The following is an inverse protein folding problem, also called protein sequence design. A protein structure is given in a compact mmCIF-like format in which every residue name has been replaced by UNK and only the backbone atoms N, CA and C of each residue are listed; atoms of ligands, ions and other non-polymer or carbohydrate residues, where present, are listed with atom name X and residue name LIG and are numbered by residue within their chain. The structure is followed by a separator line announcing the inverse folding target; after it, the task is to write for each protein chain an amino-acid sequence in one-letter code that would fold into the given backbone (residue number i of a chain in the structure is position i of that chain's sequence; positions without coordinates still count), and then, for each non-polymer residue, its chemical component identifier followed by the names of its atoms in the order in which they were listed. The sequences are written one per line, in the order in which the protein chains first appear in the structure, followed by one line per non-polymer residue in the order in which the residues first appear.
data_IF_039396399600
#
_entry.id   IF_039396399600
#
_cell.length_a   1.000
_cell.length_b   1.000
_cell.length_c   1.000
_cell.angle_alpha   90.00
_cell.angle_beta   90.00
_cell.angle_gamma   90.00
#
_symmetry.space_group_name_H-M   'P 1'
#
loop_
_entity.id
_entity.type
_entity.pdbx_description
1 polymer ?
#
# COMPACT_ATOMS: atom_id res chain seq x y z
N UNK A 1 15.85 -2.50 6.37
CA UNK A 1 14.26 -1.86 5.81
C UNK A 1 13.43 -2.60 6.22
N UNK A 2 12.42 -2.20 6.06
CA UNK A 2 11.14 -3.01 6.78
C UNK A 2 10.13 -3.42 5.95
N UNK A 3 10.08 -4.81 6.97
CA UNK A 3 8.96 -5.93 5.93
C UNK A 3 8.29 -5.57 4.84
N UNK A 4 7.28 -4.58 5.14
CA UNK A 4 6.31 -3.87 4.26
C UNK A 4 7.24 -3.70 2.64
N UNK A 5 8.47 -2.78 2.90
CA UNK A 5 9.24 -2.67 1.91
C UNK A 5 9.84 -3.85 0.96
N UNK A 6 10.13 -5.31 1.75
CA UNK A 6 10.26 -5.72 1.38
C UNK A 6 9.63 -6.94 0.56
N UNK A 7 8.52 -6.56 0.77
CA UNK A 7 7.19 -7.47 0.12
C UNK A 7 6.98 -6.41 -0.98
N UNK A 8 6.54 -5.00 -1.04
CA UNK A 8 6.61 -4.44 -2.06
C UNK A 8 8.10 -4.60 -3.04
N UNK A 9 8.75 -5.00 -3.37
CA UNK A 9 10.02 -5.55 -3.63
C UNK A 9 9.81 -6.43 -4.11
N UNK A 10 9.56 -7.27 -3.82
CA UNK A 10 8.70 -8.98 -4.56
C UNK A 10 7.73 -8.31 -5.40
N UNK A 11 6.95 -8.16 -5.50
CA UNK A 11 5.44 -7.57 -6.04
C UNK A 11 5.95 -7.18 -7.29
N UNK A 12 7.45 -5.91 -6.89
CA UNK A 12 8.00 -4.86 -8.17
C UNK A 12 8.62 -6.05 -9.17
N UNK A 13 9.15 -6.56 -8.30
CA UNK A 13 9.96 -7.95 -9.04
C UNK A 13 9.20 -8.89 -9.75
N UNK A 14 7.67 -9.39 -9.15
CA UNK A 14 6.91 -10.19 -10.23
C UNK A 14 6.27 -9.21 -11.47
N UNK A 15 6.41 -8.19 -11.05
CA UNK A 15 5.12 -7.24 -12.15
C UNK A 15 5.81 -7.20 -13.30
N UNK A 16 7.22 -7.31 -13.22
CA UNK A 16 8.50 -7.54 -14.13
C UNK A 16 9.12 -5.82 -14.38
N UNK A 17 8.74 -5.19 -13.05
CA UNK A 17 9.58 -3.77 -13.10
C UNK A 17 10.83 -3.60 -12.43
N UNK A 18 11.31 -2.79 -12.16
CA UNK A 18 13.11 -2.53 -11.35
C UNK A 18 12.74 -1.73 -10.60
N UNK A 19 12.29 -0.92 -10.32
CA UNK A 19 12.41 0.23 -9.38
C UNK A 19 11.25 0.32 -8.67
N UNK A 20 11.41 0.50 -7.33
CA UNK A 20 10.84 0.74 -6.36
C UNK A 20 10.49 2.35 -5.76
N UNK A 21 9.72 3.29 -5.51
CA UNK A 21 9.94 4.43 -4.39
C UNK A 21 9.45 3.85 -3.50
N UNK A 22 10.22 4.46 -2.73
CA UNK A 22 9.37 4.28 -1.08
C UNK A 22 10.04 5.83 0.03
N UNK A 23 9.36 6.51 0.06
CA UNK A 23 9.84 7.94 0.68
C UNK A 23 10.95 7.81 1.97
N UNK A 24 10.72 6.85 2.56
CA UNK A 24 11.70 6.95 3.63
C UNK A 24 13.09 6.16 3.11
N UNK A 25 13.12 6.02 2.00
CA UNK A 25 14.39 5.39 1.31
C UNK A 25 15.08 6.44 0.04
N UNK A 26 13.76 6.95 -0.16
CA UNK A 26 14.24 8.06 -1.34
C UNK A 26 14.40 9.37 -0.94
N UNK A 27 13.51 9.71 -0.08
CA UNK A 27 13.93 11.21 0.36
C UNK A 27 15.12 11.18 1.26
N UNK A 28 15.79 12.16 1.29
CA UNK A 28 17.07 12.55 2.15
C UNK A 28 16.49 13.37 3.50
N UNK A 29 15.88 12.76 4.47
CA UNK A 29 15.51 13.56 5.14
C UNK A 29 16.34 13.71 6.31
N UNK A 30 17.92 14.05 5.91
CA UNK A 30 18.08 15.10 6.69
C UNK A 30 18.85 16.49 5.60
N UNK A 31 18.23 16.31 4.97
CA UNK A 31 18.83 17.56 3.77
C UNK A 31 17.43 18.22 4.32
N UNK A 32 16.81 19.84 4.75
CA UNK A 32 15.72 20.22 4.17
C UNK A 32 15.28 20.94 3.03
N UNK A 33 16.44 21.43 2.45
CA UNK A 33 16.40 22.01 1.01
C UNK A 33 15.72 20.98 0.44
N UNK A 34 16.30 19.70 0.29
CA UNK A 34 16.31 18.73 -0.70
C UNK A 34 14.91 17.92 -0.28
N UNK A 35 14.30 17.95 0.89
CA UNK A 35 12.83 17.50 1.55
C UNK A 35 12.23 18.27 0.96
N UNK A 36 12.18 19.83 1.09
CA UNK A 36 11.30 20.46 0.19
C UNK A 36 10.90 20.47 -1.34
N UNK A 37 11.95 20.41 -1.93
CA UNK A 37 12.07 20.27 -3.54
C UNK A 37 11.51 19.05 -3.98
N UNK A 38 11.67 17.46 -3.11
CA UNK A 38 11.46 16.66 -3.52
C UNK A 38 9.80 16.51 -2.89
N UNK A 39 9.57 16.71 -2.04
CA UNK A 39 8.00 17.31 -1.86
C UNK A 39 7.23 17.98 -2.36
N UNK A 40 8.01 18.89 -3.17
CA UNK A 40 7.24 19.59 -3.67
C UNK A 40 6.74 19.27 -5.91
N UNK A 41 7.44 18.17 -6.15
CA UNK A 41 7.74 17.22 -6.61
C UNK A 41 6.89 16.02 -6.55
N UNK A 42 6.00 15.34 -5.72
CA UNK A 42 5.50 14.21 -5.07
C UNK A 42 4.32 14.21 -6.50
N UNK A 43 3.81 15.21 -7.03
CA UNK A 43 2.66 14.79 -8.01
C UNK A 43 3.01 14.32 -9.05
N UNK A 44 4.01 14.56 -9.70
CA UNK A 44 5.21 13.77 -10.96
C UNK A 44 5.67 12.80 -10.43
N UNK A 45 5.87 12.22 -9.40
CA UNK A 45 5.96 11.35 -8.89
C UNK A 45 5.00 9.98 -8.81
N UNK A 46 4.08 10.47 -8.28
CA UNK A 46 2.82 9.90 -8.48
C UNK A 46 2.16 9.11 -9.80
N UNK A 47 1.98 10.63 -10.72
CA UNK A 47 1.62 10.35 -11.85
C UNK A 47 2.10 9.98 -13.09
N UNK A 48 4.31 9.70 -12.65
CA UNK A 48 5.31 9.14 -13.34
C UNK A 48 4.98 7.36 -13.27
N UNK A 49 4.75 6.92 -11.77
CA UNK A 49 4.29 5.81 -11.44
C UNK A 49 4.26 4.92 -12.08
N UNK A 50 4.21 3.43 -12.65
CA UNK A 50 3.59 2.56 -13.31
C UNK A 50 2.27 2.21 -12.27
N UNK A 51 2.29 2.19 -11.06
CA UNK A 51 1.58 1.68 -10.33
C UNK A 51 1.76 2.38 -8.73
N UNK A 52 1.08 2.76 -8.04
CA UNK A 52 1.42 2.09 -6.62
C UNK A 52 0.60 1.44 -5.84
N UNK A 53 1.57 0.97 -4.72
CA UNK A 53 1.48 -0.51 -4.17
C UNK A 53 0.89 0.01 -2.71
N UNK A 54 -0.46 -0.22 -2.28
CA UNK A 54 -1.16 0.65 -0.95
C UNK A 54 -1.52 -0.78 0.23
N UNK A 55 -1.04 -0.47 0.94
CA UNK A 55 -1.19 -1.37 1.86
C UNK A 55 -2.55 -1.00 3.10
N UNK A 56 -4.06 -1.77 3.27
CA UNK A 56 -4.83 -1.48 3.60
C UNK A 56 -4.71 -2.48 5.19
N UNK A 57 -4.39 -3.96 5.30
CA UNK A 57 -3.54 -4.61 6.29
C UNK A 57 -2.33 -4.25 6.66
N UNK A 58 -2.65 -3.95 8.20
CA UNK A 58 -1.28 -3.56 8.96
C UNK A 58 -0.89 -2.40 9.46
N UNK A 59 -0.58 -2.60 10.84
CA UNK A 59 -0.54 -1.00 11.29
C UNK A 59 0.68 -0.04 10.76
N UNK A 60 1.45 -0.46 10.17
CA UNK A 60 2.88 0.12 9.93
C UNK A 60 3.53 -0.25 9.35
N UNK A 61 5.07 -0.31 8.47
CA UNK A 61 5.87 -0.58 7.51
C UNK A 61 6.24 -1.92 8.47
N UNK A 62 6.42 -2.06 9.76
CA UNK A 62 7.00 -3.33 9.94
C UNK A 62 5.67 -4.80 9.75
N UNK A 63 4.94 -4.53 9.34
CA UNK A 63 3.86 -5.19 8.72
C UNK A 63 3.92 -5.82 7.42
N UNK A 64 3.76 -6.91 7.42
CA UNK A 64 4.06 -7.49 5.99
C UNK A 64 2.72 -7.47 5.02
N UNK A 65 2.86 -7.68 3.86
CA UNK A 65 1.53 -7.23 2.67
C UNK A 65 1.20 -8.76 2.64
N UNK A 66 0.08 -9.35 2.58
CA UNK A 66 -0.70 -10.00 2.82
C UNK A 66 -0.90 -10.69 1.75
N UNK A 67 -0.21 -11.79 1.50
CA UNK A 67 -0.68 -12.43 -0.18
C UNK A 67 0.78 -12.60 -0.72
N UNK A 68 1.72 -12.04 -0.45
CA UNK A 68 2.83 -12.13 -0.64
C UNK A 68 3.92 -12.89 -0.71
N UNK A 69 4.25 -13.46 0.60
CA UNK A 69 4.69 -14.18 1.40
C UNK A 69 3.89 -15.40 1.99
N UNK A 70 4.17 -16.90 1.81
CA UNK A 70 3.37 -18.02 1.87
C UNK A 70 2.84 -17.58 3.43
N UNK A 71 1.34 -17.87 3.79
CA UNK A 71 0.99 -17.48 4.88
C UNK A 71 0.90 -16.41 5.50
N UNK A 72 1.11 -14.96 4.60
CA UNK A 72 0.89 -14.11 5.33
C UNK A 72 -0.78 -13.37 5.25
N UNK A 73 -1.29 -14.68 4.17
CA UNK A 73 -2.87 -14.17 4.73
C UNK A 73 -3.56 -15.19 5.04
N UNK A 74 -3.98 -14.18 5.68
CA UNK A 74 -4.99 -14.67 6.89
C UNK A 74 -6.74 -15.11 6.22
N UNK A 75 -6.65 -16.07 5.92
CA UNK A 75 -8.20 -16.42 5.21
C UNK A 75 -9.06 -16.60 6.64
N UNK A 76 -9.10 -16.00 6.84
CA UNK A 76 -10.27 -16.13 8.44
C UNK A 76 -11.74 -16.20 7.78
N UNK A 77 -12.22 -16.87 7.52
CA UNK A 77 -13.64 -17.54 6.87
C UNK A 77 -14.66 -16.82 7.63
N UNK A 78 -15.17 -15.64 7.42
CA UNK A 78 -16.40 -14.79 8.19
C UNK A 78 -17.49 -16.55 8.27
N UNK A 79 -17.52 -17.27 8.93
CA UNK A 79 -18.86 -18.36 9.48
C UNK A 79 -19.27 -17.30 10.49
N UNK A 80 -19.85 -16.75 9.91
CA UNK A 80 -21.88 -16.13 10.90
C UNK A 80 -22.78 -16.58 9.84
N UNK A 81 -22.85 -18.21 10.73
CA UNK A 81 -24.03 -18.93 10.82
C UNK A 81 -23.98 -20.28 11.14
N UNK A 82 -25.14 -20.98 12.02
CA UNK A 82 -25.07 -22.11 12.58
C UNK A 82 -24.81 -23.16 11.17
N UNK A 83 -23.51 -23.21 10.79
CA UNK A 83 -23.55 -24.81 9.55
C UNK A 83 -23.57 -24.54 8.47
N UNK A 84 -22.42 -24.74 7.52
CA UNK A 84 -22.46 -24.61 6.36
C UNK A 84 -22.32 -23.87 4.82
N UNK A 85 -22.30 -22.35 5.43
CA UNK A 85 -23.25 -21.33 4.81
C UNK A 85 -21.88 -20.49 4.91
N UNK A 86 -20.56 -20.01 4.37
CA UNK A 86 -19.77 -19.31 3.55
C UNK A 86 -20.31 -18.31 2.77
N UNK A 87 -20.70 -17.30 3.99
CA UNK A 87 -21.00 -15.77 3.22
C UNK A 87 -20.04 -15.20 2.75
N UNK A 88 -19.54 -14.58 1.43
CA UNK A 88 -18.66 -13.68 1.16
C UNK A 88 -19.03 -12.56 0.89
N UNK A 89 -18.98 -11.83 1.48
CA UNK A 89 -19.63 -10.09 1.36
C UNK A 89 -18.41 -9.50 0.43
N UNK A 90 -19.55 -8.91 -0.82
CA UNK A 90 -18.45 -8.26 -1.99
C UNK A 90 -18.60 -6.59 -1.12
N UNK A 91 -17.63 -6.27 -0.65
CA UNK A 91 -17.07 -4.72 -0.07
C UNK A 91 -17.32 -4.13 -1.40
N UNK A 92 -17.17 -2.90 -1.05
CA UNK A 92 -17.16 -1.68 -2.42
C UNK A 92 -15.87 -1.51 -1.76
N UNK A 93 -15.09 -0.75 -2.82
CA UNK A 93 -13.18 -0.04 -2.60
C UNK A 93 -13.83 0.80 -1.92
N UNK A 94 -14.93 1.26 -1.54
CA UNK A 94 -15.22 2.47 -0.42
C UNK A 94 -15.39 1.88 0.81
N UNK A 95 -15.96 1.22 1.11
CA UNK A 95 -15.98 0.52 2.10
C UNK A 95 -14.67 0.06 3.02
N UNK A 96 -14.02 -0.77 1.98
CA UNK A 96 -12.67 -1.50 1.99
C UNK A 96 -11.49 -0.55 3.14
N UNK A 97 -12.08 1.01 2.22
CA UNK A 97 -10.80 1.93 3.02
C UNK A 97 -11.75 2.27 4.18
N UNK A 98 -12.68 2.60 4.51
CA UNK A 98 -13.32 2.92 5.26
C UNK A 98 -12.83 2.47 7.15
N UNK A 99 -12.24 3.45 7.56
CA UNK A 99 -11.73 3.11 9.26
C UNK A 99 -10.24 2.32 9.21
N UNK A 100 -9.57 2.73 7.64
CA UNK A 100 -8.21 2.17 7.65
C UNK A 100 -6.95 3.34 8.04
N UNK A 101 -6.35 3.01 8.49
CA UNK A 101 -5.63 4.04 8.96
C UNK A 101 -4.38 4.86 8.07
N UNK A 102 -4.65 4.22 6.30
CA UNK A 102 -4.42 4.99 5.21
C UNK A 102 -5.38 5.95 4.84
N UNK A 103 -6.50 5.65 5.33
CA UNK A 103 -7.48 7.47 5.35
C UNK A 103 -6.97 8.20 6.09
N UNK A 104 -6.02 7.50 7.15
CA UNK A 104 -6.22 9.27 8.18
C UNK A 104 -4.60 9.88 8.31
N UNK A 105 -3.98 9.60 6.79
CA UNK A 105 -2.62 10.19 6.20
C UNK A 105 -3.21 11.05 5.24
N UNK A 106 -2.68 11.94 5.11
CA UNK A 106 -2.63 13.53 4.67
C UNK A 106 -2.34 13.18 2.76
N UNK A 107 -1.56 12.48 2.95
CA UNK A 107 -0.71 12.16 1.60
C UNK A 107 -1.61 10.42 0.79
N UNK A 108 -2.96 10.14 1.00
CA UNK A 108 -3.21 9.26 0.50
C UNK A 108 -3.87 9.50 -0.39
N UNK A 109 -4.53 10.91 -0.17
CA UNK A 109 -5.27 11.50 -1.53
C UNK A 109 -4.55 11.82 -2.59
N UNK A 110 -3.14 12.14 -2.35
CA UNK A 110 -2.73 12.26 -3.57
C UNK A 110 -2.17 10.76 -4.49
N UNK A 111 -1.84 10.00 -3.38
CA UNK A 111 -1.18 8.62 -3.84
C UNK A 111 -2.53 8.08 -4.78
N UNK A 112 -3.69 8.19 -4.22
CA UNK A 112 -4.93 7.46 -5.00
C UNK A 112 -5.63 8.36 -6.22
N UNK A 113 -5.59 9.59 -6.42
CA UNK A 113 -5.86 10.42 -7.40
C UNK A 113 -4.39 10.54 -8.52
N UNK A 114 -3.76 10.87 -8.38
CA UNK A 114 -2.40 11.11 -9.32
C UNK A 114 -2.21 9.76 -9.72
N UNK A 115 -1.73 8.89 -9.28
CA UNK A 115 -1.90 7.33 -9.30
C UNK A 115 -1.95 6.89 -10.41
N UNK A 116 -1.49 6.65 -11.83
CA UNK A 116 -2.81 5.68 -13.02
C UNK A 116 -3.11 4.54 -12.92
N UNK A 117 -2.61 4.25 -12.18
CA UNK A 117 -2.97 2.60 -11.04
C UNK A 117 -2.46 2.08 -9.68
N UNK A 118 -4.05 2.24 -8.36
CA UNK A 118 -3.60 2.19 -7.44
C UNK A 118 -4.14 0.24 -7.08
N UNK A 119 -3.10 -0.22 -6.17
CA UNK A 119 -3.17 -1.84 -6.08
C UNK A 119 -2.48 -2.00 -4.54
#
# INVERSE_FOLDING_TARGET
IPPSVQDAMNIVFASGERYLWADKLCIVQDDTEVTQDLMSKMDAIYAGAVLAIVTLAGADANSNIPGVQRKTRLLESAVRGNGSIKLEVELSIDELFKNTRYEDRAWTFQERILSRRCL
#
